data_IF_734053613876
#
_entry.id   IF_734053613876
#
_cell.length_a   1.000
_cell.length_b   1.000
_cell.length_c   1.000
_cell.angle_alpha   90.00
_cell.angle_beta   90.00
_cell.angle_gamma   90.00
#
_symmetry.space_group_name_H-M   'P 1'
#
loop_
_entity.id
_entity.type
_entity.pdbx_description
1 polymer ?
#
# COMPACT_ATOMS: atom_id res chain seq x y z
N UNK A 1 8.25 -17.21 -13.79
CA UNK A 1 8.89 -17.93 -12.52
C UNK A 1 9.47 -17.36 -11.31
N UNK A 2 10.34 -16.48 -10.99
CA UNK A 2 10.84 -15.84 -10.05
C UNK A 2 10.04 -15.98 -8.94
N UNK A 3 8.48 -14.99 -9.08
CA UNK A 3 7.47 -15.41 -7.90
C UNK A 3 7.22 -16.57 -7.42
N UNK A 4 7.00 -17.63 -8.52
CA UNK A 4 6.76 -18.91 -7.74
C UNK A 4 7.87 -19.53 -7.13
N UNK A 5 9.03 -19.20 -7.77
CA UNK A 5 10.35 -19.93 -6.52
C UNK A 5 10.28 -19.15 -5.22
N UNK A 6 10.03 -17.74 -5.27
CA UNK A 6 9.89 -16.52 -4.34
C UNK A 6 8.83 -17.52 -2.77
N UNK A 7 7.51 -17.72 -4.01
CA UNK A 7 6.16 -18.27 -3.24
C UNK A 7 6.70 -19.93 -2.04
N UNK A 8 7.33 -20.09 -2.55
CA UNK A 8 7.82 -22.00 -2.11
C UNK A 8 8.86 -21.70 -1.32
N UNK A 9 10.06 -20.94 -0.95
CA UNK A 9 10.88 -20.59 -0.45
C UNK A 9 10.02 -19.72 1.03
N UNK A 10 8.89 -18.98 0.90
CA UNK A 10 8.44 -18.46 1.67
C UNK A 10 7.56 -18.98 2.12
N UNK A 11 6.69 -20.26 1.85
CA UNK A 11 5.97 -21.26 2.38
C UNK A 11 6.75 -22.51 2.94
N UNK A 12 8.20 -22.25 2.74
CA UNK A 12 8.86 -23.62 3.81
C UNK A 12 9.17 -22.71 4.85
N UNK A 13 9.38 -21.23 4.96
CA UNK A 13 10.17 -20.14 6.06
C UNK A 13 8.54 -19.68 7.06
N UNK A 14 7.92 -19.92 6.10
CA UNK A 14 6.21 -19.06 7.04
C UNK A 14 6.33 -19.88 7.96
N UNK A 15 5.66 -19.08 8.95
CA UNK A 15 4.98 -19.69 10.45
C UNK A 15 3.46 -19.47 10.40
N UNK A 16 3.25 -19.44 11.45
CA UNK A 16 1.26 -19.60 11.98
C UNK A 16 1.54 -18.60 13.09
N UNK A 17 0.61 -18.59 14.49
CA UNK A 17 0.03 -18.13 14.98
C UNK A 17 0.80 -19.25 16.20
N UNK A 18 0.71 -20.16 16.74
CA UNK A 18 1.32 -21.09 17.32
C UNK A 18 3.40 -20.83 17.45
N UNK A 19 4.03 -20.42 16.57
CA UNK A 19 5.54 -19.86 17.06
C UNK A 19 5.42 -18.53 16.87
N UNK A 20 4.30 -18.05 17.22
CA UNK A 20 4.42 -16.29 17.56
C UNK A 20 4.91 -16.29 19.03
N UNK A 21 6.11 -15.51 19.56
CA UNK A 21 6.36 -15.62 20.79
C UNK A 21 6.30 -14.06 21.29
N UNK A 22 6.60 -12.94 20.09
CA UNK A 22 6.16 -12.11 20.25
C UNK A 22 4.52 -11.36 20.44
N UNK A 23 4.14 -10.82 21.24
CA UNK A 23 2.81 -10.44 21.61
C UNK A 23 2.14 -9.45 21.28
N UNK A 24 2.78 -8.63 20.54
CA UNK A 24 2.13 -7.75 19.52
C UNK A 24 2.28 -8.13 18.11
N UNK A 25 3.11 -9.16 17.59
CA UNK A 25 2.96 -10.01 16.27
C UNK A 25 1.64 -10.83 16.65
N UNK A 26 1.43 -11.69 17.76
CA UNK A 26 0.38 -12.58 17.75
C UNK A 26 -1.00 -11.91 17.73
N UNK A 27 -0.92 -10.16 18.33
CA UNK A 27 -2.39 -9.56 18.12
C UNK A 27 -2.75 -8.75 16.67
N UNK A 28 -1.35 -8.81 16.36
CA UNK A 28 -1.48 -7.90 14.79
C UNK A 28 -2.47 -9.41 14.08
N UNK A 29 -1.36 -10.13 13.89
CA UNK A 29 -1.54 -11.66 13.23
C UNK A 29 -3.60 -12.57 13.58
N UNK A 30 -3.78 -12.67 14.88
CA UNK A 30 -5.00 -13.27 15.15
C UNK A 30 -6.38 -12.00 14.62
N UNK A 31 -5.93 -10.20 15.05
CA UNK A 31 -7.17 -9.83 14.75
C UNK A 31 -7.05 -8.64 13.78
N UNK A 32 -6.24 -8.83 12.92
CA UNK A 32 -6.12 -8.22 11.35
C UNK A 32 -5.89 -9.07 10.49
N UNK A 33 -4.64 -9.75 10.59
CA UNK A 33 -4.77 -10.41 9.58
C UNK A 33 -5.44 -11.55 8.87
N UNK A 34 -5.59 -12.50 10.27
CA UNK A 34 -6.55 -13.93 10.01
C UNK A 34 -7.85 -13.54 10.30
N UNK A 35 -8.31 -12.21 10.68
CA UNK A 35 -9.85 -11.66 10.66
C UNK A 35 -10.94 -11.98 9.79
N UNK A 36 -11.69 -12.69 9.83
CA UNK A 36 -12.60 -13.21 9.29
C UNK A 36 -13.95 -12.13 9.14
N UNK A 37 -14.22 -10.95 9.77
CA UNK A 37 -15.36 -10.39 9.65
C UNK A 37 -15.04 -9.46 8.38
N UNK A 38 -16.73 -9.12 8.58
CA UNK A 38 -17.23 -7.58 7.45
C UNK A 38 -17.52 -6.56 7.92
N UNK A 39 -16.81 -6.01 7.11
CA UNK A 39 -16.88 -4.19 7.56
C UNK A 39 -18.03 -3.65 6.69
N UNK A 40 -19.10 -2.66 6.95
CA UNK A 40 -19.83 -2.06 6.08
C UNK A 40 -19.46 -1.64 4.46
N UNK A 41 -18.41 -0.69 4.42
CA UNK A 41 -17.44 -0.14 3.79
C UNK A 41 -17.07 -0.89 2.47
N UNK A 42 -16.32 -2.47 2.87
CA UNK A 42 -16.50 -3.63 2.10
C UNK A 42 -17.57 -3.92 0.53
N UNK A 43 -18.33 -3.79 1.05
CA UNK A 43 -19.66 -3.95 0.02
C UNK A 43 -19.36 -2.70 -0.55
N UNK A 44 -19.56 -1.33 -0.10
CA UNK A 44 -19.51 0.00 -1.05
C UNK A 44 -18.56 -0.25 -2.35
N UNK A 45 -17.42 -0.71 -1.51
CA UNK A 45 -15.99 -0.36 -2.64
C UNK A 45 -16.03 -1.15 -3.41
N UNK A 46 -16.33 -2.45 -2.87
CA UNK A 46 -16.71 -3.87 -4.06
C UNK A 46 -17.47 -3.38 -5.31
N UNK A 47 -19.05 -2.60 -4.79
CA UNK A 47 -19.58 -2.06 -5.47
C UNK A 47 -19.28 -1.40 -6.26
N UNK A 48 -18.28 -0.45 -6.01
CA UNK A 48 -17.93 0.56 -6.71
C UNK A 48 -16.87 -0.18 -7.93
N UNK A 49 -15.90 -1.08 -7.20
CA UNK A 49 -15.06 -1.79 -8.59
C UNK A 49 -15.81 -2.92 -9.38
N UNK A 50 -16.93 -3.09 -8.91
CA UNK A 50 -17.72 -3.44 -10.17
C UNK A 50 -18.43 -2.59 -11.13
N UNK A 51 -18.75 -1.66 -11.30
CA UNK A 51 -19.11 -0.34 -11.85
C UNK A 51 -17.68 -0.10 -12.77
N UNK A 52 -16.57 -0.38 -12.51
CA UNK A 52 -15.05 0.12 -13.20
C UNK A 52 -14.78 -0.90 -13.81
N UNK A 53 -15.17 -2.11 -13.76
CA UNK A 53 -14.81 -3.65 -14.01
C UNK A 53 -15.72 -3.63 -15.78
N UNK A 54 -17.16 -2.93 -15.28
CA UNK A 54 -18.42 -2.93 -16.23
C UNK A 54 -17.88 -1.94 -16.88
N UNK A 55 -17.33 -1.00 -17.24
CA UNK A 55 -17.23 -0.05 -17.60
C UNK A 55 -16.38 0.31 -19.37
N UNK A 56 -17.39 0.86 -20.14
CA UNK A 56 -16.83 1.15 -21.30
C UNK A 56 -15.85 2.18 -21.99
N UNK A 57 -15.66 2.73 -20.65
CA UNK A 57 -14.69 4.28 -20.86
C UNK A 57 -13.35 3.72 -21.05
N UNK A 58 -12.30 4.85 -21.91
CA UNK A 58 -11.30 4.38 -22.20
C UNK A 58 -10.82 5.91 -22.35
N UNK A 59 -9.43 6.20 -21.28
CA UNK A 59 -8.97 6.80 -21.23
C UNK A 59 -7.30 6.85 -21.41
N UNK A 60 -6.54 8.10 -21.68
CA UNK A 60 -4.72 8.52 -22.42
C UNK A 60 -4.55 8.26 -20.90
N UNK A 61 -3.51 7.08 -20.81
CA UNK A 61 -2.90 6.68 -19.44
C UNK A 61 -1.10 7.16 -20.18
N UNK A 62 -0.67 8.09 -19.25
CA UNK A 62 0.85 8.47 -19.12
C UNK A 62 1.57 7.54 -18.01
N UNK A 63 2.17 6.52 -18.48
CA UNK A 63 2.65 6.20 -17.12
C UNK A 63 4.16 6.16 -16.38
N UNK A 64 4.44 6.46 -15.48
CA UNK A 64 5.98 6.94 -14.98
C UNK A 64 6.46 5.68 -14.19
N UNK A 65 5.82 4.99 -14.22
CA UNK A 65 6.35 3.62 -13.52
C UNK A 65 7.12 2.41 -14.04
N UNK A 66 7.19 1.88 -13.98
CA UNK A 66 8.41 0.08 -14.36
C UNK A 66 8.11 0.28 -15.75
N UNK A 67 6.69 0.14 -16.16
CA UNK A 67 6.08 -0.01 -17.56
C UNK A 67 6.45 0.57 -19.04
N UNK A 68 6.45 1.50 -18.70
CA UNK A 68 6.62 2.47 -19.89
C UNK A 68 8.14 3.99 -20.06
N UNK A 69 8.36 3.89 -21.12
CA UNK A 69 9.74 4.71 -21.23
C UNK A 69 9.27 5.48 -22.39
N UNK A 70 7.91 5.64 -22.65
CA UNK A 70 7.81 6.72 -23.62
C UNK A 70 6.28 7.47 -23.24
N UNK A 71 6.39 8.43 -23.45
CA UNK A 71 5.66 9.93 -22.84
C UNK A 71 4.51 9.99 -23.54
N UNK A 72 3.98 9.13 -24.87
CA UNK A 72 3.35 9.37 -25.81
C UNK A 72 1.85 8.34 -24.75
N UNK A 73 0.97 9.60 -24.09
CA UNK A 73 -0.16 8.68 -23.68
C UNK A 73 -1.05 7.47 -24.30
N UNK A 74 -1.22 6.09 -24.14
CA UNK A 74 -2.22 5.16 -24.38
C UNK A 74 -3.07 5.01 -24.23
N UNK A 75 -4.28 4.94 -25.15
CA UNK A 75 -5.11 4.42 -24.50
C UNK A 75 -5.74 2.93 -24.08
N UNK A 76 -6.00 3.22 -22.96
CA UNK A 76 -6.19 2.01 -21.98
C UNK A 76 -8.04 2.17 -21.51
N UNK A 77 -8.71 1.10 -21.96
CA UNK A 77 -9.83 1.10 -21.26
C UNK A 77 -9.91 0.50 -19.50
N UNK A 78 -10.82 1.12 -18.93
CA UNK A 78 -10.93 1.88 -17.32
C UNK A 78 -11.13 0.14 -17.00
N UNK A 79 -11.98 -0.64 -17.63
CA UNK A 79 -11.85 -1.55 -17.36
C UNK A 79 -10.56 -3.06 -17.05
N UNK A 80 -10.17 -2.04 -18.15
CA UNK A 80 -8.76 -3.14 -18.30
C UNK A 80 -7.82 -2.57 -16.77
N UNK A 81 -7.50 -1.57 -16.36
CA UNK A 81 -6.87 -0.99 -15.50
C UNK A 81 -7.73 -1.44 -14.51
N UNK A 82 -8.92 -1.80 -14.08
CA UNK A 82 -9.54 -2.44 -12.92
C UNK A 82 -9.19 -3.64 -12.45
N UNK A 83 -9.14 -4.07 -13.74
CA UNK A 83 -8.80 -6.03 -13.24
C UNK A 83 -7.24 -5.74 -13.26
N UNK A 84 -6.40 -5.16 -13.72
CA UNK A 84 -4.95 -5.70 -13.51
C UNK A 84 -4.04 -4.64 -12.42
N UNK A 85 -4.71 -3.23 -12.17
CA UNK A 85 -4.29 -2.35 -11.54
C UNK A 85 -4.62 -2.42 -10.08
N UNK A 86 -6.12 -2.71 -9.70
CA UNK A 86 -6.36 -2.95 -8.79
C UNK A 86 -5.98 -3.91 -7.71
N UNK A 87 -5.87 -3.69 -6.38
CA UNK A 87 -5.43 -4.94 -6.03
C UNK A 87 -6.66 -5.62 -5.23
N UNK A 88 -6.16 -7.20 -5.19
CA UNK A 88 -7.70 -7.92 -4.59
C UNK A 88 -8.15 -7.69 -3.65
N UNK A 89 -9.33 -7.98 -3.73
CA UNK A 89 -10.68 -7.34 -2.24
C UNK A 89 -9.72 -8.04 -1.23
N UNK A 90 -8.92 -9.22 -0.88
CA UNK A 90 -8.42 -9.57 0.24
C UNK A 90 -7.32 -8.77 0.73
N UNK A 91 -6.67 -8.32 -0.18
CA UNK A 91 -5.47 -8.04 0.16
C UNK A 91 -5.52 -6.18 0.74
N UNK A 92 -6.83 -5.76 -0.19
CA UNK A 92 -7.21 -4.07 -0.51
C UNK A 92 -8.00 -3.83 1.27
N UNK A 93 -8.63 -5.48 1.44
CA UNK A 93 -9.49 -5.45 2.57
C UNK A 93 -8.32 -5.60 4.22
N UNK A 94 -7.36 -6.31 3.75
CA UNK A 94 -6.21 -6.22 4.96
C UNK A 94 -5.33 -4.77 5.36
N UNK A 95 -5.52 -3.98 4.27
CA UNK A 95 -5.23 -2.34 4.30
C UNK A 95 -5.73 -2.00 4.78
N UNK A 96 -7.31 -2.00 4.69
CA UNK A 96 -8.50 -1.58 5.85
C UNK A 96 -8.59 -2.04 6.96
N UNK A 97 -8.16 -2.86 7.10
CA UNK A 97 -8.05 -3.54 8.47
C UNK A 97 -6.91 -3.12 9.61
N UNK A 98 -5.20 -2.70 8.51
CA UNK A 98 -4.58 -2.19 9.59
C UNK A 98 -4.72 -0.64 9.80
N UNK A 99 -5.34 -0.12 8.62
CA UNK A 99 -5.78 1.74 9.15
C UNK A 99 -6.35 1.27 10.19
N UNK A 100 -7.51 0.68 10.32
CA UNK A 100 -8.78 0.05 11.50
C UNK A 100 -8.10 -0.17 12.61
N UNK A 101 -7.04 -1.07 12.81
CA UNK A 101 -6.51 -1.28 14.26
C UNK A 101 -5.32 -0.54 14.62
N UNK A 102 -4.63 0.36 13.74
CA UNK A 102 -3.55 1.81 14.49
C UNK A 102 -3.92 2.60 14.89
N UNK A 103 -5.26 3.21 13.47
CA UNK A 103 -5.91 3.90 13.39
C UNK A 103 -4.98 5.73 13.18
N UNK A 104 -4.26 5.36 12.52
CA UNK A 104 -3.41 6.62 11.92
C UNK A 104 -3.98 8.06 11.94
N UNK A 105 -3.37 9.00 12.09
CA UNK A 105 -4.03 10.31 12.04
C UNK A 105 -3.69 11.37 10.24
N UNK A 106 -2.72 10.90 9.91
CA UNK A 106 -1.82 10.81 8.50
C UNK A 106 -1.79 9.57 8.19
N UNK A 107 -2.53 9.14 6.72
CA UNK A 107 -2.24 8.12 5.72
C UNK A 107 -1.53 8.85 4.77
N UNK A 108 -0.45 8.14 4.10
CA UNK A 108 0.13 8.31 2.70
C UNK A 108 0.19 7.11 1.72
N UNK A 109 -0.28 6.81 0.46
CA UNK A 109 -0.33 5.77 -0.39
C UNK A 109 0.34 6.41 -1.15
N UNK A 110 2.12 5.88 -1.64
CA UNK A 110 2.38 5.82 -3.26
C UNK A 110 1.49 4.56 -4.27
N UNK A 111 0.43 5.75 -4.96
CA UNK A 111 0.06 4.62 -6.21
C UNK A 111 -1.50 4.83 -6.12
N UNK A 112 -2.35 5.98 -6.64
CA UNK A 112 -3.57 5.94 -6.21
C UNK A 112 -4.33 5.00 -7.34
N UNK A 113 -4.19 4.85 -8.54
CA UNK A 113 -4.50 4.12 -9.87
C UNK A 113 -6.34 4.80 -9.83
N UNK A 114 -7.30 3.85 -9.91
CA UNK A 114 -8.72 4.04 -10.09
C UNK A 114 -9.02 4.27 -8.04
N UNK A 115 -8.49 4.38 -7.16
CA UNK A 115 -8.59 5.06 -6.34
C UNK A 115 -9.68 3.95 -5.10
N UNK A 116 -9.47 2.56 -5.80
CA UNK A 116 -10.03 1.46 -4.81
C UNK A 116 -9.34 1.13 -3.94
N UNK A 117 -7.78 1.55 -3.53
CA UNK A 117 -7.12 1.10 -2.53
C UNK A 117 -7.37 2.17 -1.53
N UNK A 118 -7.39 3.33 -1.81
CA UNK A 118 -7.30 4.65 -1.23
C UNK A 118 -8.74 4.55 -0.78
N UNK A 119 -9.82 4.08 -1.41
CA UNK A 119 -11.23 4.50 -0.80
C UNK A 119 -11.37 3.25 0.38
N UNK A 120 -10.69 2.56 0.55
CA UNK A 120 -10.33 1.15 1.83
C UNK A 120 -9.68 1.59 2.68
N UNK A 121 -8.56 2.87 2.32
CA UNK A 121 -7.90 3.20 3.24
C UNK A 121 -8.46 4.59 4.19
N UNK A 122 -9.52 5.00 2.80
CA UNK A 122 -9.98 6.37 3.55
C UNK A 122 -11.15 6.21 4.61
N UNK A 123 -11.89 5.11 3.73
CA UNK A 123 -13.27 4.48 4.86
C UNK A 123 -13.32 4.19 6.29
N UNK A 124 -12.05 3.77 6.61
CA UNK A 124 -11.83 3.40 8.26
C UNK A 124 -12.45 4.95 9.13
N UNK A 125 -11.98 5.69 8.88
CA UNK A 125 -12.46 6.75 9.98
C UNK A 125 -12.16 7.88 9.02
N UNK A 126 -13.38 9.18 8.86
CA UNK A 126 -13.62 10.06 8.48
C UNK A 126 -12.38 10.95 8.51
N UNK A 127 -12.41 11.13 10.17
CA UNK A 127 -11.44 11.87 10.82
C UNK A 127 -9.94 11.96 10.49
N UNK A 128 -9.49 11.14 9.85
CA UNK A 128 -8.00 10.32 9.39
C UNK A 128 -7.66 11.27 7.92
N UNK A 129 -6.78 11.76 7.44
CA UNK A 129 -6.09 12.35 6.53
C UNK A 129 -5.54 11.56 5.41
N UNK A 130 -6.24 11.22 4.05
CA UNK A 130 -5.31 10.29 3.40
C UNK A 130 -4.95 11.25 2.59
N UNK A 131 -3.54 10.94 1.73
CA UNK A 131 -2.47 11.54 1.21
C UNK A 131 -2.51 10.58 0.22
N UNK A 132 -2.70 10.72 -1.37
CA UNK A 132 -2.34 9.97 -2.17
C UNK A 132 -1.82 10.23 -3.50
N UNK A 133 -1.00 9.57 -4.31
CA UNK A 133 -0.40 10.11 -5.46
C UNK A 133 -0.44 9.47 -6.42
N UNK A 134 -1.14 9.89 -8.12
CA UNK A 134 -1.00 9.84 -9.24
C UNK A 134 -0.47 10.55 -9.95
N UNK A 135 0.34 9.89 -10.95
CA UNK A 135 1.11 10.49 -12.11
C UNK A 135 0.58 10.54 -13.02
N UNK A 136 -0.85 9.85 -13.22
CA UNK A 136 -1.87 10.17 -15.07
C UNK A 136 -2.62 11.14 -14.43
N UNK A 137 -3.23 12.49 -14.90
CA UNK A 137 -4.01 13.14 -14.88
C UNK A 137 -5.28 12.50 -15.07
N UNK A 138 -5.56 11.47 -15.97
CA UNK A 138 -6.98 10.80 -16.76
C UNK A 138 -7.22 10.12 -15.66
N UNK A 139 -6.19 9.29 -15.20
CA UNK A 139 -6.25 8.18 -13.48
C UNK A 139 -7.02 8.64 -12.46
N UNK A 140 -6.16 9.56 -12.04
CA UNK A 140 -6.65 10.72 -11.16
C UNK A 140 -8.21 11.27 -10.80
N UNK A 141 -8.13 11.42 -12.33
CA UNK A 141 -10.02 11.85 -12.49
C UNK A 141 -10.83 10.96 -12.45
N UNK A 142 -10.33 9.23 -12.62
CA UNK A 142 -11.08 8.10 -12.50
C UNK A 142 -11.32 8.40 -10.91
N UNK A 143 -9.93 8.10 -10.32
CA UNK A 143 -9.79 8.14 -8.90
C UNK A 143 -10.58 9.26 -8.05
N UNK A 144 -11.25 10.16 -8.51
CA UNK A 144 -11.90 11.45 -7.97
C UNK A 144 -13.48 11.00 -8.05
N UNK A 145 -13.64 10.27 -9.46
CA UNK A 145 -15.17 9.98 -9.31
C UNK A 145 -15.60 8.92 -8.99
N UNK A 146 -14.38 7.63 -8.25
CA UNK A 146 -14.33 6.67 -7.18
C UNK A 146 -14.77 7.48 -5.84
N UNK A 147 -13.95 8.53 -5.63
CA UNK A 147 -14.15 8.96 -4.03
C UNK A 147 -15.28 9.76 -3.59
N UNK A 148 -16.06 10.23 -5.14
CA UNK A 148 -16.88 11.03 -4.67
C UNK A 148 -18.09 10.35 -4.78
N UNK A 149 -18.23 8.85 -5.49
CA UNK A 149 -19.26 7.94 -6.03
C UNK A 149 -19.40 7.26 -4.18
N UNK A 150 -18.26 7.02 -3.51
CA UNK A 150 -18.50 6.73 -1.87
C UNK A 150 -18.80 7.45 -0.94
N UNK A 151 -18.97 9.00 -1.01
CA UNK A 151 -18.81 10.09 -0.42
C UNK A 151 -17.15 10.42 0.73
N UNK A 152 -16.04 10.17 0.00
CA UNK A 152 -14.68 10.30 0.81
C UNK A 152 -14.11 11.45 0.62
N UNK A 153 -14.20 12.18 1.74
CA UNK A 153 -13.86 13.68 1.73
C UNK A 153 -12.70 13.89 2.51
N UNK A 154 -12.32 12.68 2.98
CA UNK A 154 -10.78 12.91 3.77
C UNK A 154 -9.39 12.87 2.90
N UNK A 155 -9.54 12.56 1.55
CA UNK A 155 -8.89 12.41 0.52
C UNK A 155 -8.00 13.11 0.12
N UNK A 156 -6.50 13.47 0.10
CA UNK A 156 -6.52 14.62 -1.46
C UNK A 156 -5.07 13.82 -1.91
N UNK A 157 -5.68 13.87 -3.72
CA UNK A 157 -4.91 13.30 -4.54
C UNK A 157 -3.28 14.82 -5.05
N UNK A 158 -2.29 13.99 -4.94
CA UNK A 158 -0.95 14.58 -5.22
C UNK A 158 -0.88 13.96 -6.92
N UNK A 159 -1.48 15.01 -8.11
CA UNK A 159 -1.00 14.89 -9.07
C UNK A 159 0.46 14.96 -9.86
N UNK A 160 0.80 14.15 -10.54
CA UNK A 160 2.63 13.90 -10.70
C UNK A 160 3.33 13.24 -10.48
N UNK A 161 4.32 12.92 -11.25
CA UNK A 161 5.55 11.80 -10.72
C UNK A 161 5.76 12.58 -9.04
N UNK A 162 6.15 10.92 -8.49
CA UNK A 162 6.01 10.86 -7.16
C UNK A 162 7.38 11.33 -6.91
N UNK A 163 8.32 10.90 -7.67
CA UNK A 163 9.85 11.44 -7.93
C UNK A 163 10.11 13.36 -7.58
N UNK A 164 9.45 13.76 -7.88
CA UNK A 164 8.72 15.35 -7.68
C UNK A 164 8.21 15.78 -6.51
N UNK A 165 7.33 14.99 -6.49
CA UNK A 165 6.00 15.55 -5.69
C UNK A 165 6.12 14.79 -4.16
N UNK A 166 6.99 13.52 -4.04
CA UNK A 166 7.10 13.42 -2.19
C UNK A 166 7.24 13.95 -1.34
N UNK A 167 9.15 14.37 -1.88
CA UNK A 167 9.73 15.37 -0.84
C UNK A 167 9.30 17.07 -0.11
N UNK A 168 8.36 17.55 -1.66
CA UNK A 168 7.92 18.67 -0.95
C UNK A 168 6.50 18.25 -0.31
N UNK A 169 5.71 17.35 -0.78
CA UNK A 169 4.50 17.10 0.16
C UNK A 169 4.70 16.50 1.86
N UNK A 170 5.82 15.44 2.04
CA UNK A 170 6.18 15.78 3.42
C UNK A 170 6.92 16.85 3.78
N UNK A 171 7.90 17.58 3.03
CA UNK A 171 8.10 18.67 4.33
C UNK A 171 6.89 19.72 4.17
N UNK A 172 5.78 19.91 3.72
CA UNK A 172 4.55 20.43 4.14
C UNK A 172 3.68 19.43 5.02
N UNK A 173 4.24 18.33 5.92
CA UNK A 173 3.54 17.91 6.91
C UNK A 173 3.31 18.71 8.02
N UNK A 174 2.43 19.02 8.68
CA UNK A 174 2.47 19.14 9.97
C UNK A 174 2.01 18.91 11.15
N UNK A 175 2.23 17.19 10.93
CA UNK A 175 1.90 16.19 11.71
C UNK A 175 2.95 14.92 11.24
N UNK A 176 3.31 13.93 12.36
CA UNK A 176 3.97 12.91 11.80
C UNK A 176 3.31 11.97 10.75
N UNK A 177 4.39 11.28 9.84
CA UNK A 177 3.58 10.39 8.79
C UNK A 177 3.18 8.91 9.78
N UNK A 178 2.18 8.57 10.20
CA UNK A 178 1.54 7.38 10.97
C UNK A 178 1.48 6.57 10.19
N UNK A 179 1.11 6.28 8.83
CA UNK A 179 0.77 5.10 8.19
C UNK A 179 1.27 5.89 6.63
N UNK A 180 2.33 4.53 6.07
CA UNK A 180 2.50 4.67 4.84
C UNK A 180 2.39 3.76 4.05
N UNK A 181 1.77 3.96 2.74
CA UNK A 181 1.76 2.09 2.04
C UNK A 181 1.94 2.65 0.59
N UNK A 182 3.17 2.01 -0.05
CA UNK A 182 4.34 1.83 -1.18
C UNK A 182 3.74 0.62 -1.93
N UNK A 183 3.16 1.48 -2.86
CA UNK A 183 2.40 0.73 -3.75
C UNK A 183 2.75 1.60 -5.81
N UNK A 184 3.77 2.35 -5.62
CA UNK A 184 4.27 3.10 -6.51
C UNK A 184 6.16 2.45 -6.94
N UNK A 185 5.71 2.30 -8.18
CA UNK A 185 7.65 2.31 -8.83
C UNK A 185 7.83 0.99 -8.46
N UNK A 186 7.97 -0.49 -8.35
CA UNK A 186 8.36 -1.52 -8.06
C UNK A 186 9.53 -1.84 -8.39
N UNK A 187 10.66 -0.94 -8.02
CA UNK A 187 12.10 -1.25 -8.42
C UNK A 187 12.86 -0.66 -6.90
N UNK A 188 13.85 -0.89 -7.22
CA UNK A 188 14.85 -1.18 -6.16
C UNK A 188 15.13 0.06 -5.73
N UNK A 189 15.84 1.36 -6.64
CA UNK A 189 16.36 2.57 -6.27
C UNK A 189 15.25 3.24 -5.62
N UNK A 190 14.38 3.27 -6.81
CA UNK A 190 13.04 4.51 -6.35
C UNK A 190 11.85 3.76 -4.83
N UNK A 191 12.10 2.26 -4.40
CA UNK A 191 11.50 1.72 -3.10
C UNK A 191 12.34 2.46 -1.88
N UNK A 192 13.94 2.10 -2.34
CA UNK A 192 14.71 2.58 -1.28
C UNK A 192 14.69 3.85 -0.72
N UNK A 193 14.33 5.04 -1.97
CA UNK A 193 14.31 6.53 -1.62
C UNK A 193 13.22 6.75 -1.27
N UNK A 194 12.08 6.67 -1.70
CA UNK A 194 10.49 6.60 -1.10
C UNK A 194 10.69 6.20 0.38
N UNK A 195 11.24 4.93 0.36
CA UNK A 195 11.08 4.68 2.21
C UNK A 195 12.02 5.78 3.30
N UNK A 196 13.66 6.01 2.25
CA UNK A 196 14.47 6.97 3.11
C UNK A 196 13.62 8.28 3.51
N UNK A 197 13.19 8.92 2.22
CA UNK A 197 12.23 9.90 2.31
C UNK A 197 10.88 10.11 3.44
N UNK A 198 10.21 9.28 3.72
CA UNK A 198 9.43 8.85 4.87
C UNK A 198 9.63 8.82 5.37
N UNK A 199 10.80 7.77 5.77
CA UNK A 199 11.18 7.76 7.17
C UNK A 199 11.98 8.68 8.04
N UNK A 200 12.52 10.05 7.40
CA UNK A 200 12.43 11.13 7.68
C UNK A 200 10.79 11.76 9.01
N UNK A 201 9.78 11.63 8.62
CA UNK A 201 8.75 11.98 9.12
C UNK A 201 8.15 11.05 10.26
N UNK A 202 8.63 10.00 10.06
CA UNK A 202 7.86 9.06 11.42
C UNK A 202 8.16 9.11 12.46
N UNK A 203 7.14 8.44 13.24
CA UNK A 203 7.39 8.09 14.73
C UNK A 203 7.78 6.55 14.79
N UNK A 204 8.36 6.33 16.30
CA UNK A 204 8.08 5.09 16.84
C UNK A 204 7.27 4.28 16.49
N UNK A 205 5.67 5.06 16.26
CA UNK A 205 4.38 4.02 16.65
C UNK A 205 3.49 4.23 14.75
N UNK A 206 4.52 4.62 13.97
CA UNK A 206 4.65 4.68 12.17
C UNK A 206 4.44 3.38 11.61
N UNK A 207 3.93 3.17 10.67
CA UNK A 207 3.69 1.69 9.96
C UNK A 207 4.14 2.08 8.62
N UNK A 208 4.65 1.35 8.29
CA UNK A 208 5.04 0.95 6.70
C UNK A 208 4.76 -0.35 6.14
N UNK A 209 3.81 -0.07 5.25
CA UNK A 209 3.57 -1.45 4.31
C UNK A 209 3.90 -1.04 2.90
N UNK A 210 4.71 -2.27 2.46
CA UNK A 210 5.29 -2.32 1.26
C UNK A 210 4.49 -3.38 0.27
N UNK A 211 4.41 -2.84 -0.73
CA UNK A 211 3.54 -4.01 -1.65
C UNK A 211 4.37 -4.94 -2.33
N UNK A 212 4.32 -5.96 -3.07
CA UNK A 212 4.97 -7.09 -3.64
C UNK A 212 6.45 -7.07 -3.75
N UNK A 213 6.37 -7.26 -2.78
CA UNK A 213 7.99 -7.42 -2.57
C UNK A 213 8.46 -8.52 -2.41
N UNK A 214 7.77 -9.41 -2.71
CA UNK A 214 8.36 -10.64 -3.82
C UNK A 214 8.27 -11.37 -5.52
N UNK A 215 7.82 -9.47 -5.49
CA UNK A 215 7.27 -9.20 -7.23
C UNK A 215 8.44 -10.17 -7.83
N UNK A 216 9.67 -9.38 -7.81
CA UNK A 216 10.77 -9.39 -8.44
C UNK A 216 12.07 -9.48 -7.85
N UNK A 217 13.16 -9.58 -8.09
CA UNK A 217 14.98 -9.62 -7.68
C UNK A 217 14.94 -8.08 -6.77
N UNK A 218 14.62 -6.97 -7.54
CA UNK A 218 14.63 -6.23 -7.27
C UNK A 218 13.75 -5.47 -6.09
N UNK A 219 12.63 -5.90 -6.06
CA UNK A 219 11.30 -6.08 -4.70
C UNK A 219 12.33 -6.59 -4.18
N UNK A 220 12.61 -8.19 -3.84
CA UNK A 220 12.84 -8.54 -2.97
C UNK A 220 14.74 -8.11 -2.43
N UNK A 221 15.38 -7.84 -3.06
CA UNK A 221 16.72 -6.86 -2.74
C UNK A 221 16.14 -5.45 -1.98
N UNK A 222 15.81 -4.95 -2.34
CA UNK A 222 15.03 -3.60 -1.96
C UNK A 222 14.33 -3.74 -0.15
N UNK A 223 13.27 -5.21 -0.15
CA UNK A 223 12.75 -5.76 0.91
C UNK A 223 13.85 -5.89 1.95
N UNK A 224 14.93 -7.00 1.58
CA UNK A 224 15.63 -7.58 2.44
C UNK A 224 16.41 -6.09 2.78
N UNK A 225 16.88 -4.92 2.03
CA UNK A 225 17.45 -3.54 2.63
C UNK A 225 16.79 -3.00 3.40
N UNK A 226 15.62 -2.98 3.29
CA UNK A 226 14.36 -1.87 4.26
C UNK A 226 15.07 -2.95 5.70
N UNK A 227 14.80 -4.20 5.59
CA UNK A 227 14.55 -5.06 6.72
C UNK A 227 16.31 -4.60 7.92
N UNK A 228 16.94 -4.78 7.23
CA UNK A 228 18.34 -4.60 7.84
C UNK A 228 18.84 -3.17 8.05
N UNK A 229 17.92 -2.05 7.76
CA UNK A 229 17.86 -0.83 8.29
C UNK A 229 17.91 -0.72 9.97
N UNK A 230 19.09 0.28 10.42
CA UNK A 230 18.91 0.24 11.79
C UNK A 230 17.35 0.56 12.58
N UNK A 231 16.94 1.69 11.81
CA UNK A 231 15.73 2.23 12.21
C UNK A 231 14.39 1.40 11.94
N UNK A 232 14.67 -0.14 11.58
CA UNK A 232 13.43 -0.82 11.20
C UNK A 232 13.93 -1.95 12.34
N UNK A 233 12.89 -2.29 13.46
CA UNK A 233 13.16 -2.78 14.79
C UNK A 233 12.40 -4.28 14.24
N UNK A 234 11.10 -4.12 13.26
CA UNK A 234 10.15 -5.68 13.64
C UNK A 234 9.53 -5.25 12.14
N UNK A 235 9.70 -6.58 11.50
CA UNK A 235 8.90 -7.01 9.97
C UNK A 235 8.60 -8.13 9.80
N UNK A 236 7.15 -8.19 9.27
CA UNK A 236 6.11 -8.72 9.22
C UNK A 236 5.94 -8.94 7.45
N UNK A 237 6.31 -10.42 7.13
CA UNK A 237 6.05 -10.42 6.11
C UNK A 237 5.22 -11.42 5.20
N UNK A 238 4.15 -11.05 4.39
CA UNK A 238 2.72 -11.64 4.21
C UNK A 238 3.13 -11.73 2.78
N UNK A 239 3.73 -12.30 2.14
CA UNK A 239 4.65 -12.49 0.95
C UNK A 239 3.72 -11.48 -0.11
N UNK A 240 2.87 -11.09 0.07
CA UNK A 240 2.45 -9.94 -1.04
C UNK A 240 2.79 -8.52 -0.84
N UNK A 241 2.49 -8.62 0.75
CA UNK A 241 2.76 -7.37 1.56
C UNK A 241 3.77 -7.48 2.65
N UNK A 242 4.48 -6.43 2.60
CA UNK A 242 5.89 -6.15 4.09
C UNK A 242 5.10 -5.02 4.93
N UNK A 243 5.15 -5.99 6.12
CA UNK A 243 4.61 -4.43 7.36
C UNK A 243 5.84 -4.03 7.68
N UNK A 244 6.48 -2.99 8.24
CA UNK A 244 7.67 -2.39 8.86
C UNK A 244 7.16 -2.09 10.01
N UNK A 245 7.92 -1.91 10.90
CA UNK A 245 7.58 -1.17 12.86
C UNK A 245 8.57 -0.32 13.03
N UNK A 246 8.77 0.69 14.03
CA UNK A 246 9.83 1.09 13.80
C UNK A 246 10.06 1.15 15.95
N UNK A 247 9.16 0.30 16.57
CA UNK A 247 9.02 0.56 18.23
C UNK A 247 10.56 -0.06 18.76
N UNK A 248 11.05 0.86 19.33
CA UNK A 248 12.40 0.58 19.93
C UNK A 248 12.19 -0.25 20.95
N UNK A 249 11.05 -0.51 21.67
CA UNK A 249 10.88 -1.15 23.20
C UNK A 249 11.10 -2.82 23.42
N UNK A 250 11.77 -3.03 21.86
CA UNK A 250 12.07 -4.53 21.69
C UNK A 250 13.43 -4.73 20.97
N UNK A 251 13.78 -6.42 20.92
CA UNK A 251 15.01 -6.71 20.12
C UNK A 251 14.59 -6.49 18.73
N UNK A 252 15.18 -6.17 17.53
CA UNK A 252 15.32 -6.36 15.93
C UNK A 252 14.57 -7.90 15.81
N UNK A 253 13.38 -8.01 15.38
CA UNK A 253 12.67 -8.88 14.63
C UNK A 253 12.37 -9.16 13.29
N UNK A 254 12.53 -10.23 12.95
CA UNK A 254 11.82 -10.59 11.53
C UNK A 254 10.78 -11.57 11.38
N UNK A 255 9.34 -11.41 10.91
CA UNK A 255 8.47 -12.57 10.96
C UNK A 255 8.09 -12.47 8.92
N UNK A 256 7.74 -14.22 8.93
CA UNK A 256 7.02 -14.47 7.85
C UNK A 256 6.08 -15.32 8.42
N UNK A 257 4.67 -15.42 7.63
CA UNK A 257 3.65 -15.45 8.20
C UNK A 257 2.56 -15.71 7.17
N UNK A 258 1.72 -16.93 7.14
CA UNK A 258 0.91 -16.88 6.15
C UNK A 258 -0.41 -16.62 6.51
N UNK A 259 -1.06 -16.29 5.26
CA UNK A 259 -2.17 -15.68 5.20
C UNK A 259 -3.27 -16.42 5.08
#
# INVERSE_FOLDING_TARGET
MHQLFAYLRFWLRSGNAHGLHSPFVFGLYTSVVRHTGTFAAYAAVEARRQQLLDSSASISVTDFGAGSHTGAGRQRRVAAIARTAAKPPQLAQLLFRLVNYFRPATVLELGTSLGLTTAYLAATDSRHRVITFEGCPNVAAVAHETFAALNLGNIEVIEGNIDHTLAPTLAALKAPLDFAFFDGNHRYEPTLHYFKLCLAHRTDESVFVFDDIHWSADMERAWENIKTHPEVMLTVDLFYIGLVFFRKNQPKQHFSLRV
#
